data_IF_208799870698
#
_entry.id   IF_208799870698
#
_cell.length_a   1.000
_cell.length_b   1.000
_cell.length_c   1.000
_cell.angle_alpha   90.00
_cell.angle_beta   90.00
_cell.angle_gamma   90.00
#
_symmetry.space_group_name_H-M   'P 1'
#
loop_
_entity.id
_entity.type
_entity.pdbx_description
1 polymer ?
#
# COMPACT_ATOMS: atom_id res chain seq x y z
N UNK A 1 -8.77 29.89 -4.11
CA UNK A 1 -8.67 29.55 -2.83
C UNK A 1 -7.54 28.96 -2.41
N UNK A 2 -7.11 28.71 -0.97
CA UNK A 2 -6.05 28.45 -0.76
C UNK A 2 -6.68 27.35 0.25
N UNK A 3 -5.72 25.95 -0.67
CA UNK A 3 -6.68 24.60 0.02
C UNK A 3 -4.84 24.34 0.88
N UNK A 4 -5.55 23.46 2.36
CA UNK A 4 -3.90 23.35 3.16
C UNK A 4 -4.47 21.76 3.46
N UNK A 5 -5.32 20.70 3.08
CA UNK A 5 -5.62 19.75 3.80
C UNK A 5 -5.18 18.52 2.41
N UNK A 6 -3.99 18.49 2.34
CA UNK A 6 -3.73 17.80 1.29
C UNK A 6 -3.60 16.28 1.31
N UNK A 7 -3.20 16.33 2.50
CA UNK A 7 -3.29 14.94 3.75
C UNK A 7 -4.47 14.46 3.79
N UNK A 8 -5.62 15.15 3.34
CA UNK A 8 -6.70 14.04 3.51
C UNK A 8 -6.41 13.34 1.63
N UNK A 9 -7.11 14.40 1.09
CA UNK A 9 -6.70 14.33 -0.47
C UNK A 9 -5.97 15.33 -1.11
N UNK A 10 -5.20 15.06 -2.65
CA UNK A 10 -4.93 16.04 -3.02
C UNK A 10 -5.82 16.90 -3.91
N UNK A 11 -5.90 18.37 -3.72
CA UNK A 11 -6.49 19.09 -4.81
C UNK A 11 -5.98 20.62 -4.89
N UNK A 12 -5.76 21.29 -6.23
CA UNK A 12 -6.73 21.09 -7.51
C UNK A 12 -5.74 19.41 -8.27
N UNK A 13 -6.68 18.62 -8.99
CA UNK A 13 -5.97 17.36 -9.62
C UNK A 13 -5.42 18.16 -10.42
N UNK A 14 -4.30 17.18 -11.54
CA UNK A 14 -3.87 17.72 -12.82
C UNK A 14 -5.14 17.56 -13.84
N UNK A 15 -5.55 19.02 -14.86
CA UNK A 15 -6.57 18.39 -15.77
C UNK A 15 -6.57 17.44 -16.55
N UNK A 16 -5.46 17.10 -16.65
CA UNK A 16 -5.17 15.53 -17.38
C UNK A 16 -6.19 14.61 -16.77
N UNK A 17 -6.21 14.42 -15.63
CA UNK A 17 -7.05 13.68 -14.62
C UNK A 17 -8.11 13.46 -15.51
N UNK A 18 -8.73 14.41 -15.06
CA UNK A 18 -10.26 14.54 -15.22
C UNK A 18 -10.79 14.18 -16.88
N UNK A 19 -9.55 14.35 -17.58
CA UNK A 19 -9.62 14.68 -19.44
C UNK A 19 -9.72 13.32 -19.33
N UNK A 20 -9.11 12.36 -18.99
CA UNK A 20 -8.70 10.81 -19.15
C UNK A 20 -9.72 10.13 -18.46
N UNK A 21 -10.64 10.48 -17.09
CA UNK A 21 -11.72 10.11 -16.85
C UNK A 21 -12.77 9.97 -17.81
N UNK A 22 -12.94 11.40 -18.36
CA UNK A 22 -14.20 10.78 -19.17
C UNK A 22 -13.71 10.39 -20.34
N UNK A 23 -12.37 10.29 -20.93
CA UNK A 23 -12.27 10.07 -22.36
C UNK A 23 -12.27 8.39 -21.93
N UNK A 24 -12.12 7.99 -20.54
CA UNK A 24 -12.49 6.40 -20.48
C UNK A 24 -13.61 6.18 -20.15
N UNK A 25 -14.33 6.67 -19.89
CA UNK A 25 -16.01 6.61 -19.78
C UNK A 25 -16.86 6.22 -21.02
N UNK A 26 -16.27 7.05 -21.95
CA UNK A 26 -17.00 7.50 -23.19
C UNK A 26 -16.21 6.20 -24.31
N UNK A 27 -15.21 5.76 -24.00
CA UNK A 27 -14.44 4.83 -25.29
C UNK A 27 -14.08 3.37 -25.03
N UNK A 28 -14.08 3.40 -23.01
CA UNK A 28 -13.61 1.90 -22.80
C UNK A 28 -14.69 1.05 -21.92
N UNK A 29 -15.00 -0.21 -23.13
CA UNK A 29 -15.95 -1.14 -22.59
C UNK A 29 -15.15 -1.76 -20.72
N UNK A 30 -15.94 -2.76 -20.55
CA UNK A 30 -14.80 -3.78 -19.42
C UNK A 30 -13.52 -4.64 -20.41
N UNK A 31 -12.97 -4.01 -19.44
CA UNK A 31 -11.40 -5.64 -19.53
C UNK A 31 -11.34 -6.44 -19.71
N UNK A 32 -10.63 -7.57 -20.29
CA UNK A 32 -11.18 -8.89 -20.05
C UNK A 32 -12.25 -9.26 -20.42
N UNK A 33 -13.20 -8.96 -21.51
CA UNK A 33 -14.70 -9.29 -21.55
C UNK A 33 -14.84 -9.53 -23.03
N UNK A 34 -14.31 -9.90 -23.14
CA UNK A 34 -14.55 -9.56 -25.08
C UNK A 34 -13.55 -9.75 -25.86
N UNK A 35 -13.59 -9.67 -27.27
CA UNK A 35 -12.63 -9.80 -28.44
C UNK A 35 -12.85 -8.16 -29.13
N UNK A 36 -13.39 -7.37 -28.88
CA UNK A 36 -13.77 -6.19 -29.33
C UNK A 36 -12.21 -4.98 -29.09
N UNK A 37 -11.72 -4.33 -30.03
CA UNK A 37 -10.50 -3.75 -30.10
C UNK A 37 -10.96 -2.33 -28.60
N UNK A 38 -12.12 -2.19 -28.54
CA UNK A 38 -12.05 -1.63 -27.23
C UNK A 38 -11.35 -2.34 -25.91
N UNK A 39 -12.50 -3.54 -26.04
CA UNK A 39 -11.97 -4.20 -24.78
C UNK A 39 -10.23 -4.57 -24.45
N UNK A 40 -9.46 -4.45 -25.97
CA UNK A 40 -8.08 -4.98 -25.54
C UNK A 40 -7.58 -3.61 -25.30
N UNK A 41 -8.15 -2.18 -25.72
CA UNK A 41 -7.42 -1.34 -25.65
C UNK A 41 -7.66 -0.44 -24.17
N UNK A 42 -8.57 -1.01 -23.04
CA UNK A 42 -8.76 -1.20 -21.59
C UNK A 42 -7.93 -1.86 -21.17
N UNK A 43 -7.42 -3.09 -21.49
CA UNK A 43 -6.45 -4.18 -21.01
C UNK A 43 -5.20 -3.34 -21.13
N UNK A 44 -4.79 -2.93 -22.23
CA UNK A 44 -3.50 -2.50 -22.54
C UNK A 44 -3.16 -1.14 -22.03
N UNK A 45 -4.43 -0.25 -21.78
CA UNK A 45 -4.27 0.96 -20.48
C UNK A 45 -4.11 0.54 -19.30
N UNK A 46 -4.48 -0.76 -18.63
CA UNK A 46 -4.68 -1.39 -17.35
C UNK A 46 -3.12 -2.12 -17.44
N UNK A 47 -2.38 -2.54 -18.14
CA UNK A 47 -1.04 -2.88 -18.42
C UNK A 47 -0.24 -1.79 -18.12
N UNK A 48 -0.68 -0.72 -19.11
CA UNK A 48 0.53 0.82 -19.31
C UNK A 48 0.93 1.13 -17.90
N UNK A 49 -0.54 1.82 -17.22
CA UNK A 49 -0.65 1.83 -16.00
C UNK A 49 0.14 0.97 -14.88
N UNK A 50 0.61 -0.69 -14.79
CA UNK A 50 1.45 -1.06 -14.25
C UNK A 50 2.79 -1.30 -14.50
N UNK A 51 2.93 -0.57 -15.51
CA UNK A 51 4.52 -0.57 -16.11
C UNK A 51 4.85 0.95 -15.90
N UNK A 52 4.13 1.51 -15.80
CA UNK A 52 4.39 2.56 -14.66
C UNK A 52 4.83 2.51 -13.24
N UNK A 53 3.76 2.47 -13.09
CA UNK A 53 3.86 2.06 -11.44
C UNK A 53 5.09 1.33 -11.19
N UNK A 54 5.39 0.43 -11.63
CA UNK A 54 6.43 -0.98 -11.56
C UNK A 54 7.37 0.06 -11.51
N UNK A 55 8.15 0.33 -13.01
CA UNK A 55 9.18 1.55 -12.89
C UNK A 55 8.86 3.01 -11.71
N UNK A 56 8.25 3.42 -11.56
CA UNK A 56 8.64 4.31 -10.51
C UNK A 56 8.99 3.33 -8.74
N UNK A 57 8.06 2.69 -8.92
CA UNK A 57 8.78 2.08 -7.27
C UNK A 57 9.21 0.50 -7.53
N UNK A 58 10.39 0.55 -8.44
CA UNK A 58 10.80 -0.29 -8.59
C UNK A 58 10.36 -1.97 -8.38
N UNK A 59 9.70 -2.21 -9.13
CA UNK A 59 8.37 -3.66 -8.82
C UNK A 59 8.88 -3.99 -10.37
N UNK A 60 8.22 -5.94 -10.12
CA UNK A 60 7.85 -5.90 -11.61
C UNK A 60 5.98 -5.68 -11.90
N UNK A 61 5.64 -5.11 -13.01
CA UNK A 61 4.34 -5.09 -13.47
C UNK A 61 2.81 -5.98 -12.78
N UNK A 62 3.75 -6.95 -12.60
CA UNK A 62 2.91 -8.61 -12.24
C UNK A 62 2.69 -8.59 -10.53
N UNK A 63 3.50 -7.55 -9.93
CA UNK A 63 3.44 -7.71 -8.52
C UNK A 63 2.70 -5.81 -7.82
N UNK A 64 1.96 -5.41 -9.16
CA UNK A 64 1.28 -4.50 -9.39
C UNK A 64 -0.16 -4.59 -9.03
N UNK A 65 -1.04 -5.05 -7.97
CA UNK A 65 -2.30 -4.55 -7.92
C UNK A 65 -2.81 -3.50 -7.81
N UNK A 66 -4.46 -3.25 -8.62
CA UNK A 66 -5.38 -2.52 -8.80
C UNK A 66 -6.44 -2.50 -7.32
N UNK A 67 -5.96 -1.63 -6.56
CA UNK A 67 -7.20 -1.23 -5.58
C UNK A 67 -7.90 -0.25 -5.21
N UNK A 68 -9.30 -0.14 -4.98
CA UNK A 68 -10.41 0.76 -4.50
C UNK A 68 -9.38 1.48 -3.35
N UNK A 69 -8.72 1.85 -2.22
CA UNK A 69 -8.06 2.41 -1.74
C UNK A 69 -6.99 2.02 -1.05
N UNK A 70 -6.15 2.53 -0.34
CA UNK A 70 -5.06 1.92 0.71
C UNK A 70 -5.31 0.96 1.57
N UNK A 71 -6.64 1.44 2.08
CA UNK A 71 -7.19 1.14 2.84
C UNK A 71 -7.57 -0.78 2.96
N UNK A 72 -7.84 -0.70 1.37
CA UNK A 72 -8.27 -2.03 0.61
C UNK A 72 -6.89 -2.76 0.60
N UNK A 73 -6.03 -2.10 -0.06
CA UNK A 73 -4.81 -2.85 -0.50
C UNK A 73 -4.05 -3.14 1.27
N UNK A 74 -3.85 -2.76 2.31
CA UNK A 74 -3.59 -2.76 3.77
C UNK A 74 -4.09 -4.16 4.05
N UNK A 75 -5.93 -4.17 4.04
CA UNK A 75 -6.70 -5.20 4.32
C UNK A 75 -6.26 -6.60 3.69
N UNK A 76 -5.75 -6.61 2.40
CA UNK A 76 -5.32 -8.11 1.98
C UNK A 76 -3.90 -8.09 1.82
N UNK A 77 -2.54 -7.10 2.42
CA UNK A 77 -2.07 -7.59 2.64
C UNK A 77 -1.52 -8.03 3.92
N UNK A 78 -2.22 -7.12 5.17
CA UNK A 78 -2.74 -7.69 6.36
C UNK A 78 -3.13 -9.19 6.77
N UNK A 79 -4.00 -9.46 5.98
CA UNK A 79 -4.65 -10.78 5.96
C UNK A 79 -4.41 -11.90 4.82
N UNK A 80 -3.52 -11.73 4.36
CA UNK A 80 -2.27 -11.98 3.60
C UNK A 80 -0.99 -12.69 4.65
N UNK A 81 -0.75 -12.16 5.43
CA UNK A 81 0.40 -12.41 6.37
C UNK A 81 0.04 -12.57 7.90
N UNK A 82 -0.69 -12.03 8.15
CA UNK A 82 -1.31 -12.51 9.70
C UNK A 82 -2.49 -13.11 9.97
N UNK A 83 -2.58 -13.60 11.09
CA UNK A 83 -4.02 -13.94 11.87
C UNK A 83 -4.43 -14.05 13.19
N UNK A 84 -5.16 -14.72 13.62
CA UNK A 84 -5.97 -14.45 15.00
C UNK A 84 -4.49 -14.94 15.45
N UNK A 85 -4.30 -13.70 16.99
CA UNK A 85 -2.64 -14.37 17.74
C UNK A 85 -1.61 -13.97 17.28
N UNK A 86 -1.25 -14.10 16.05
CA UNK A 86 -0.25 -13.80 15.36
C UNK A 86 0.13 -12.65 16.16
N UNK A 87 1.57 -12.50 16.41
CA UNK A 87 2.61 -11.33 16.95
C UNK A 87 2.97 -10.78 15.59
N UNK A 88 2.11 -9.69 15.75
CA UNK A 88 2.20 -7.92 14.89
C UNK A 88 2.70 -6.76 15.56
N UNK A 89 4.14 -6.42 14.93
CA UNK A 89 4.82 -5.20 15.08
C UNK A 89 4.14 -3.65 14.23
N UNK A 90 3.90 -2.80 14.89
CA UNK A 90 3.60 -1.49 14.30
C UNK A 90 4.32 -0.42 14.85
N UNK A 91 3.88 0.50 14.27
CA UNK A 91 4.41 2.08 14.97
C UNK A 91 3.03 2.97 15.96
N UNK A 92 3.61 3.30 16.76
CA UNK A 92 2.62 4.27 17.67
C UNK A 92 1.78 5.34 16.77
N UNK A 93 2.45 5.45 15.38
CA UNK A 93 1.50 6.63 14.44
C UNK A 93 0.71 5.98 13.36
N UNK A 94 0.49 4.74 13.52
CA UNK A 94 -0.67 4.07 12.26
C UNK A 94 -1.87 4.04 11.96
N UNK A 95 -1.97 4.44 11.13
CA UNK A 95 -3.18 4.60 10.41
C UNK A 95 -4.64 3.31 10.92
N UNK A 96 -6.07 4.13 11.15
CA UNK A 96 -6.58 3.19 11.30
C UNK A 96 -7.27 2.28 10.30
N UNK A 97 -6.52 1.93 9.17
CA UNK A 97 -6.42 1.07 8.57
C UNK A 97 -5.47 0.06 8.31
N UNK A 98 -4.58 0.53 9.38
CA UNK A 98 -4.33 -0.87 9.51
C UNK A 98 -4.10 -1.31 11.20
N UNK A 99 -4.53 -0.20 12.08
CA UNK A 99 -4.87 -0.81 13.40
C UNK A 99 -6.43 -1.69 13.40
N UNK A 100 -7.14 -1.13 13.03
CA UNK A 100 -8.92 -1.74 12.77
C UNK A 100 -8.66 -3.08 12.67
N UNK A 101 -7.91 -3.69 11.37
CA UNK A 101 -7.97 -5.06 11.25
C UNK A 101 -7.31 -5.96 11.41
N UNK A 102 -6.05 -5.06 12.02
CA UNK A 102 -5.05 -5.97 13.32
C UNK A 102 -6.16 -6.59 14.78
N UNK A 103 -7.03 -5.29 15.37
CA UNK A 103 -7.78 -5.84 16.34
C UNK A 103 -8.85 -6.77 15.92
N UNK A 104 -9.77 -6.62 15.00
CA UNK A 104 -10.26 -7.37 14.23
C UNK A 104 -10.49 -8.77 14.65
N UNK A 105 -9.19 -8.95 13.95
CA UNK A 105 -8.55 -10.06 13.75
C UNK A 105 -8.03 -11.34 15.05
N UNK A 106 -8.19 -10.36 16.23
CA UNK A 106 -7.23 -10.35 17.20
C UNK A 106 -5.74 -10.96 17.23
N UNK A 107 -5.40 -10.18 16.39
CA UNK A 107 -3.94 -10.14 16.50
C UNK A 107 -3.33 -9.89 17.71
N UNK A 108 -1.49 -10.60 18.30
CA UNK A 108 -1.24 -9.83 19.50
C UNK A 108 -0.27 -8.57 18.80
N UNK A 109 -1.07 -7.47 19.42
CA UNK A 109 -0.22 -6.03 18.82
C UNK A 109 0.66 -5.53 19.49
N UNK A 110 2.07 -5.26 19.26
CA UNK A 110 3.16 -4.62 19.90
C UNK A 110 3.19 -3.39 18.79
N UNK A 111 3.45 -2.57 20.26
CA UNK A 111 3.67 -0.66 19.29
C UNK A 111 5.00 -0.30 19.59
N UNK A 112 5.86 0.34 18.87
CA UNK A 112 7.26 0.94 18.90
C UNK A 112 6.88 2.36 18.66
N UNK A 113 7.99 3.18 19.25
CA UNK A 113 7.57 5.05 18.82
C UNK A 113 7.22 5.59 20.34
N UNK A 114 7.45 5.03 21.66
CA UNK A 114 6.98 6.08 22.32
C UNK A 114 7.66 7.17 22.58
N UNK A 115 8.38 7.43 22.24
CA UNK A 115 8.96 8.89 21.98
C UNK A 115 9.06 9.49 20.26
N UNK A 116 7.99 10.40 20.40
CA UNK A 116 7.81 10.72 19.06
C UNK A 116 9.21 11.91 18.55
N UNK A 117 9.13 12.09 17.26
CA UNK A 117 10.21 12.20 16.59
C UNK A 117 11.66 11.84 16.73
N UNK A 118 12.21 11.19 17.48
CA UNK A 118 13.37 10.29 17.95
C UNK A 118 13.43 9.05 17.07
N UNK A 119 14.18 8.74 16.05
CA UNK A 119 14.38 7.85 14.96
C UNK A 119 15.40 6.97 15.40
N UNK A 120 16.35 7.32 16.41
CA UNK A 120 17.08 6.50 16.95
C UNK A 120 16.16 5.52 18.07
N UNK A 121 15.40 6.17 19.55
CA UNK A 121 15.15 5.70 20.24
C UNK A 121 13.80 4.34 19.62
N UNK A 122 13.18 5.12 18.41
CA UNK A 122 12.24 4.54 17.64
C UNK A 122 12.97 3.08 17.20
N UNK A 123 14.18 3.03 16.51
CA UNK A 123 14.70 1.67 15.83
C UNK A 123 15.01 1.16 16.88
N UNK A 124 15.50 1.84 17.93
CA UNK A 124 15.93 0.80 19.20
C UNK A 124 15.07 -0.04 19.94
N UNK A 125 13.54 0.79 19.96
CA UNK A 125 12.41 -0.17 20.43
C UNK A 125 11.99 -0.53 19.50
N UNK A 126 12.07 -0.78 18.23
CA UNK A 126 11.19 -1.46 16.98
C UNK A 126 12.43 -3.16 17.46
N UNK A 127 13.57 -2.71 17.35
CA UNK A 127 14.84 -3.76 17.26
C UNK A 127 14.09 -4.80 18.45
N UNK A 128 14.21 -4.18 19.72
CA UNK A 128 13.53 -4.99 20.67
C UNK A 128 12.29 -5.67 20.90
N UNK A 129 11.36 -5.69 20.18
CA UNK A 129 10.28 -5.48 19.55
C UNK A 129 10.01 -6.96 18.55
N UNK A 130 10.95 -6.92 17.68
CA UNK A 130 10.86 -7.63 16.76
C UNK A 130 11.58 -9.18 17.19
N UNK A 131 10.98 -10.21 17.22
CA UNK A 131 11.25 -11.22 18.05
C UNK A 131 11.20 -12.57 17.06
N UNK A 132 11.57 -13.83 17.40
CA UNK A 132 11.75 -15.13 16.21
C UNK A 132 9.72 -15.33 15.88
N UNK A 133 9.38 -15.11 16.95
CA UNK A 133 7.72 -15.21 16.88
C UNK A 133 7.17 -13.97 16.19
N UNK A 134 7.67 -13.16 16.09
CA UNK A 134 7.00 -11.75 15.01
C UNK A 134 6.51 -12.05 13.34
N UNK A 135 5.51 -12.38 13.50
CA UNK A 135 4.82 -12.39 12.37
C UNK A 135 4.74 -11.46 11.09
N UNK A 136 4.97 -10.18 11.85
CA UNK A 136 4.21 -8.94 10.37
C UNK A 136 5.34 -7.77 11.11
N UNK A 137 5.68 -7.60 10.59
CA UNK A 137 6.04 -5.36 10.86
C UNK A 137 5.50 -4.65 10.05
N UNK A 138 4.15 -3.71 10.26
CA UNK A 138 3.85 -2.57 9.86
C UNK A 138 3.62 -1.49 9.82
N UNK A 139 4.33 -0.86 9.93
CA UNK A 139 4.66 1.13 9.30
C UNK A 139 4.36 1.69 8.33
N UNK A 140 3.43 2.79 9.00
CA UNK A 140 3.52 3.71 8.04
C UNK A 140 5.26 4.74 7.80
N UNK A 141 5.30 5.39 6.33
CA UNK A 141 5.93 5.53 5.91
C UNK A 141 6.48 7.15 6.61
N UNK A 142 4.66 8.30 6.51
CA UNK A 142 4.54 8.95 7.05
C UNK A 142 3.40 9.48 8.24
N UNK A 143 3.68 9.61 9.15
CA UNK A 143 2.26 9.51 9.73
C UNK A 143 1.31 11.30 9.04
N UNK A 144 -0.16 10.62 9.38
CA UNK A 144 -0.76 11.56 8.72
C UNK A 144 -1.39 12.95 10.07
N UNK A 145 -1.28 12.45 11.00
CA UNK A 145 -0.97 13.58 11.72
C UNK A 145 -0.64 14.38 12.41
N UNK A 146 0.98 13.97 12.32
CA UNK A 146 2.15 14.70 12.93
C UNK A 146 3.00 14.83 11.61
N UNK A 147 3.11 14.90 10.60
CA UNK A 147 3.91 14.87 9.38
C UNK A 147 5.57 14.19 9.98
N UNK A 148 5.25 13.15 10.57
CA UNK A 148 6.77 12.32 11.38
C UNK A 148 6.93 11.69 9.98
N UNK A 149 8.20 11.41 9.25
CA UNK A 149 8.64 10.46 8.50
C UNK A 149 9.45 9.26 9.27
N UNK A 150 9.12 8.06 9.57
CA UNK A 150 9.73 7.27 9.78
C UNK A 150 11.21 6.49 9.10
N UNK A 151 12.16 5.92 9.44
CA UNK A 151 13.31 5.73 9.48
C UNK A 151 12.94 3.77 8.76
N UNK A 152 12.28 4.00 7.51
CA UNK A 152 11.46 2.64 6.93
C UNK A 152 12.63 1.76 6.01
N UNK A 153 13.47 2.43 5.67
CA UNK A 153 15.00 1.50 5.10
C UNK A 153 15.25 1.01 6.30
N UNK A 154 15.76 1.92 7.06
CA UNK A 154 16.60 1.29 8.79
C UNK A 154 15.24 -0.39 8.76
N UNK A 155 14.54 -0.13 9.29
CA UNK A 155 13.54 -0.76 9.50
C UNK A 155 13.17 -1.82 8.97
N UNK A 156 13.13 -2.01 7.83
CA UNK A 156 13.18 -3.06 6.74
C UNK A 156 14.18 -3.52 6.63
N UNK A 157 15.32 -3.32 7.25
CA UNK A 157 16.76 -3.62 7.22
C UNK A 157 16.81 -4.76 8.88
N UNK A 158 16.17 -4.26 9.59
CA UNK A 158 16.23 -5.21 10.79
C UNK A 158 15.13 -6.29 10.63
N UNK A 159 14.04 -5.78 9.95
CA UNK A 159 12.89 -7.25 9.61
C UNK A 159 13.30 -8.04 8.83
N UNK A 160 14.31 -7.56 7.79
CA UNK A 160 14.75 -8.83 6.55
C UNK A 160 15.98 -9.44 7.45
N UNK A 161 16.72 -9.18 8.27
CA UNK A 161 17.89 -9.82 9.02
C UNK A 161 17.03 -11.08 9.75
N UNK A 162 16.27 -10.66 10.15
CA UNK A 162 15.26 -11.54 11.14
C UNK A 162 13.65 -12.38 10.31
N UNK A 163 14.23 -11.88 8.52
CA UNK A 163 13.08 -12.86 8.00
C UNK A 163 11.60 -12.34 8.45
N UNK A 164 11.48 -10.91 8.62
CA UNK A 164 10.03 -11.06 9.28
C UNK A 164 9.38 -10.20 7.98
N UNK A 165 8.50 -10.38 7.79
CA UNK A 165 7.87 -9.79 6.57
C UNK A 165 7.21 -7.74 7.10
N UNK A 166 7.84 -7.50 5.88
CA UNK A 166 7.62 -5.81 6.23
C UNK A 166 6.24 -5.58 5.13
N UNK A 167 5.07 -4.77 5.56
CA UNK A 167 4.20 -3.69 5.29
C UNK A 167 4.49 -2.76 5.50
N UNK A 168 4.29 -1.62 4.27
CA UNK A 168 4.86 -0.22 4.42
C UNK A 168 3.30 -0.08 3.96
N UNK A 169 2.83 1.31 5.10
CA UNK A 169 1.83 2.44 4.71
C UNK A 169 2.29 3.22 4.03
N UNK A 170 2.11 3.81 2.87
CA UNK A 170 2.83 4.36 1.69
C UNK A 170 1.55 5.70 1.76
N UNK A 171 0.28 5.72 2.36
CA UNK A 171 -0.66 6.57 2.05
C UNK A 171 0.05 8.05 1.97
N UNK A 172 1.04 8.43 2.62
CA UNK A 172 1.55 9.84 2.58
C UNK A 172 2.59 10.30 1.95
N UNK A 173 3.51 9.16 1.83
CA UNK A 173 4.44 9.21 0.79
C UNK A 173 4.69 9.08 -0.74
N UNK A 174 3.69 8.32 -0.88
CA UNK A 174 3.68 8.08 -2.65
C UNK A 174 3.47 9.37 -3.16
N UNK A 175 4.47 8.80 -3.79
CA UNK A 175 4.20 9.94 -5.03
C UNK A 175 5.05 11.43 -4.57
N UNK A 176 5.40 11.40 -3.48
CA UNK A 176 6.12 12.41 -2.52
C UNK A 176 7.50 12.38 -2.10
N UNK A 177 7.72 10.65 -1.68
CA UNK A 177 8.93 10.74 -1.19
C UNK A 177 9.32 9.41 -2.39
N UNK A 178 10.90 9.27 -2.36
CA UNK A 178 11.10 7.73 -2.83
C UNK A 178 10.56 6.64 -2.35
N UNK A 179 10.44 5.72 -3.26
CA UNK A 179 9.96 4.33 -2.84
C UNK A 179 10.79 3.80 -3.15
N UNK A 180 11.39 2.59 -3.01
CA UNK A 180 12.40 1.65 -3.58
C UNK A 180 11.67 0.48 -2.86
N UNK A 181 10.95 -0.78 -4.15
CA UNK A 181 10.54 -1.29 -3.07
C UNK A 181 11.24 -2.97 -2.69
N UNK A 182 11.98 -2.93 -4.14
CA UNK A 182 13.33 -3.98 -4.30
C UNK A 182 14.42 -3.56 -3.13
N UNK A 183 14.71 -2.43 -2.89
CA UNK A 183 15.65 -2.00 -1.52
C UNK A 183 15.05 -2.34 -0.77
N UNK A 184 13.59 -1.80 -0.15
CA UNK A 184 13.00 -2.20 1.00
C UNK A 184 13.04 -3.98 1.42
N UNK A 185 13.02 -4.63 0.08
CA UNK A 185 12.57 -5.97 0.50
C UNK A 185 11.63 -6.31 0.94
N UNK A 186 10.21 -5.28 0.93
CA UNK A 186 8.99 -5.26 1.12
C UNK A 186 7.92 -6.37 0.79
N UNK A 187 7.57 -6.89 2.25
CA UNK A 187 6.22 -8.15 1.59
C UNK A 187 5.06 -7.36 0.62
N UNK A 188 4.68 -6.06 0.91
CA UNK A 188 3.74 -5.21 0.56
C UNK A 188 4.20 -3.66 0.84
N UNK A 189 3.12 -3.27 -0.54
CA UNK A 189 3.42 -1.56 -0.14
C UNK A 189 2.48 -0.98 -0.69
N UNK A 190 1.34 -0.10 0.35
CA UNK A 190 0.08 0.37 0.02
C UNK A 190 0.03 1.68 0.00
N UNK A 191 -0.88 1.98 -1.35
CA UNK A 191 -1.03 3.00 -1.28
C UNK A 191 -2.24 3.65 -1.64
N UNK A 192 -3.20 5.31 -1.67
CA UNK A 192 -3.82 5.51 -2.44
C UNK A 192 -3.39 6.88 -3.65
N UNK A 193 -4.37 5.98 -4.54
CA UNK A 193 -4.41 6.88 -6.17
C UNK A 193 -4.55 8.34 -5.92
N UNK A 194 -5.53 9.08 -4.60
CA UNK A 194 -5.84 10.55 -4.76
C UNK A 194 -5.14 11.12 -3.70
N UNK A 195 -3.78 10.72 -3.40
CA UNK A 195 -2.87 11.74 -2.45
C UNK A 195 -1.98 11.78 -3.27
N UNK A 196 -0.55 11.75 -2.99
CA UNK A 196 0.44 12.40 -3.76
C UNK A 196 0.95 11.72 -5.24
N UNK A 197 -0.12 10.65 -4.91
CA UNK A 197 -0.45 9.86 -7.21
C UNK A 197 -1.01 10.88 -7.47
N UNK A 198 -1.88 11.64 -6.98
CA UNK A 198 -3.00 13.44 -7.64
C UNK A 198 -4.04 12.42 -8.67
N UNK A 199 -4.22 11.03 -8.28
CA UNK A 199 -5.29 10.31 -9.27
C UNK A 199 -7.00 10.83 -8.36
N UNK A 200 -7.58 9.56 -9.03
CA UNK A 200 -8.97 10.17 -8.60
C UNK A 200 -9.36 9.58 -7.15
N UNK A 201 -10.15 9.75 -6.42
CA UNK A 201 -10.39 8.95 -5.02
C UNK A 201 -10.85 7.71 -5.83
N UNK A 202 -11.39 6.88 -5.15
CA UNK A 202 -11.54 5.06 -5.07
C UNK A 202 -11.09 4.43 -6.16
N UNK A 203 -9.51 5.24 -6.05
CA UNK A 203 -8.39 4.20 -6.70
C UNK A 203 -7.49 4.01 -5.27
N UNK A 204 -6.14 2.90 -5.96
CA UNK A 204 -5.27 2.50 -5.25
C UNK A 204 -4.37 1.59 -6.03
N UNK A 205 -3.24 1.69 -5.07
CA UNK A 205 -1.93 0.21 -5.65
C UNK A 205 -2.02 -0.49 -4.18
N UNK A 206 -1.17 -1.50 -4.47
CA UNK A 206 -0.53 -2.91 -3.65
C UNK A 206 0.39 -2.98 -4.37
N UNK A 207 1.49 -2.82 -4.02
CA UNK A 207 2.85 -3.78 -5.19
C UNK A 207 2.97 -5.07 -3.64
N UNK A 208 3.37 -6.06 -4.42
CA UNK A 208 3.18 -7.25 -3.84
C UNK A 208 4.81 -7.89 -4.07
N UNK A 209 5.67 -8.13 -3.08
CA UNK A 209 6.60 -9.01 -3.12
C UNK A 209 6.53 -10.10 -2.34
N UNK A 210 5.16 -10.66 -1.86
CA UNK A 210 4.89 -11.76 -1.62
C UNK A 210 3.43 -12.27 -2.14
N UNK A 211 2.81 -13.09 -2.21
CA UNK A 211 1.35 -13.81 -2.71
C UNK A 211 0.39 -13.18 -1.45
N UNK A 212 -0.68 -12.82 -2.08
CA UNK A 212 -1.85 -12.33 -1.72
C UNK A 212 -2.96 -13.29 -1.74
N UNK A 213 -3.54 -13.22 -0.42
CA UNK A 213 -4.93 -13.95 -0.37
C UNK A 213 -5.88 -12.94 -0.92
N UNK A 214 -6.81 -13.58 -1.27
CA UNK A 214 -8.30 -13.03 -1.54
C UNK A 214 -8.51 -11.96 -0.69
N UNK A 215 -9.21 -11.00 -0.40
CA UNK A 215 -9.78 -10.67 0.73
C UNK A 215 -11.42 -10.84 0.53
N UNK A 216 -12.02 -10.89 -0.99
CA UNK A 216 -13.20 -11.47 -1.67
C UNK A 216 -13.19 -12.45 -2.72
N UNK A 217 -13.89 -13.95 -2.31
CA UNK A 217 -14.15 -14.72 -3.34
C UNK A 217 -15.92 -14.41 -4.34
N UNK A 218 -14.79 -14.96 -5.57
CA UNK A 218 -16.05 -14.86 -6.49
C UNK A 218 -15.47 -14.13 -7.85
N UNK A 219 -16.34 -13.40 -8.52
CA UNK A 219 -15.68 -13.15 -10.28
C UNK A 219 -15.64 -13.85 -10.96
N UNK A 220 -15.52 -13.17 -12.48
CA UNK A 220 -15.52 -14.02 -13.75
C UNK A 220 -14.20 -14.30 -14.40
N UNK A 221 -13.92 -15.48 -13.53
CA UNK A 221 -12.77 -16.25 -14.54
C UNK A 221 -12.72 -16.95 -15.36
N UNK A 222 -12.29 -17.55 -16.47
CA UNK A 222 -12.36 -18.09 -17.71
C UNK A 222 -12.28 -19.94 -17.22
N UNK A 223 -11.32 -20.05 -15.80
CA UNK A 223 -11.16 -21.84 -15.70
C UNK A 223 -11.96 -21.23 -14.08
N UNK A 224 -12.96 -21.71 -13.66
CA UNK A 224 -13.64 -22.28 -12.43
C UNK A 224 -12.69 -23.53 -11.90
N UNK A 225 -12.46 -23.81 -10.68
CA UNK A 225 -11.85 -24.54 -9.92
C UNK A 225 -12.93 -24.93 -8.83
#
# INVERSE_FOLDING_TARGET
MIYLDNGATSLPKPETVGRAMLWALEHLPSPGRGSSSGAEAAEELLFALRLEAASQFHCQPEQVILTTSCTHGLNIAIKSLAGPGDRVVISCVEHNAVVRPLYAMGADIHVAGKKLFDSAAFLEELDQLLTPDTRLCVLTHVSNVFGWILPVEEAAGLCRERHIPFLLDAAQSAGTLPIDMEALGAAFIAMPGHKGLLGPQGTGLLLCGHEAAPLMEGGTGSVSR
#
